data_IF_647075400364
#
_entry.id   IF_647075400364
#
_cell.length_a   1.000
_cell.length_b   1.000
_cell.length_c   1.000
_cell.angle_alpha   90.00
_cell.angle_beta   90.00
_cell.angle_gamma   90.00
#
_symmetry.space_group_name_H-M   'P 1'
#
loop_
_entity.id
_entity.type
_entity.pdbx_description
1 polymer ?
#
# COMPACT_ATOMS: atom_id res chain seq x y z
N UNK A 1 -7.59 13.28 -14.53
CA UNK A 1 -8.53 13.23 -15.57
C UNK A 1 -8.11 14.01 -16.62
N UNK A 2 -7.98 15.32 -16.83
CA UNK A 2 -7.65 16.17 -18.25
C UNK A 2 -6.54 15.18 -19.13
N UNK A 3 -5.58 15.05 -18.63
CA UNK A 3 -4.60 14.09 -19.38
C UNK A 3 -5.01 13.19 -20.29
N UNK A 4 -6.28 12.25 -19.60
CA UNK A 4 -6.75 10.77 -20.30
C UNK A 4 -7.39 11.27 -21.42
N UNK A 5 -8.08 12.32 -21.56
CA UNK A 5 -8.24 13.16 -22.88
C UNK A 5 -7.61 13.33 -24.40
N UNK A 6 -5.93 13.04 -24.29
CA UNK A 6 -5.48 13.36 -25.09
C UNK A 6 -4.63 11.90 -25.84
N UNK A 7 -4.86 11.32 -26.94
CA UNK A 7 -4.52 10.56 -27.49
C UNK A 7 -3.63 10.13 -27.58
N UNK A 8 -2.85 10.87 -27.66
CA UNK A 8 -0.98 10.06 -27.31
C UNK A 8 -1.20 9.65 -25.62
N UNK A 9 -2.00 9.83 -24.74
CA UNK A 9 -2.09 9.55 -23.49
C UNK A 9 -1.97 8.28 -22.67
N UNK A 10 -0.42 7.79 -22.26
CA UNK A 10 -0.35 6.15 -21.64
C UNK A 10 -0.98 6.54 -20.54
N UNK A 11 -1.57 5.56 -19.94
CA UNK A 11 -2.53 6.32 -18.32
C UNK A 11 -1.71 5.25 -17.65
N UNK A 12 -0.39 5.50 -17.09
CA UNK A 12 0.71 5.80 -16.02
C UNK A 12 0.25 5.85 -14.56
N UNK A 13 0.10 5.04 -13.65
CA UNK A 13 -0.32 5.30 -12.29
C UNK A 13 0.57 5.37 -11.47
N UNK A 14 0.74 6.35 -10.88
CA UNK A 14 1.73 6.04 -9.97
C UNK A 14 1.58 5.61 -8.72
N UNK A 15 1.35 4.06 -8.71
CA UNK A 15 1.15 3.38 -7.18
C UNK A 15 2.82 2.92 -6.54
N UNK A 16 2.77 1.71 -5.74
CA UNK A 16 4.37 1.16 -5.26
C UNK A 16 4.74 0.36 -6.53
N UNK A 17 5.77 0.72 -6.64
CA UNK A 17 6.96 -0.14 -7.53
C UNK A 17 7.45 -0.64 -6.68
N UNK A 18 6.94 -1.90 -6.97
CA UNK A 18 8.23 -3.11 -6.31
C UNK A 18 8.67 -3.76 -7.59
N UNK A 19 9.17 -5.59 -7.07
CA UNK A 19 9.50 -6.42 -7.66
C UNK A 19 10.95 -6.71 -8.02
N UNK A 20 11.58 -6.73 -8.91
CA UNK A 20 13.08 -7.07 -8.66
C UNK A 20 13.55 -6.71 -10.05
N UNK A 21 12.88 -6.01 -10.99
CA UNK A 21 13.65 -5.01 -12.32
C UNK A 21 13.53 -3.74 -12.13
N UNK A 22 11.73 -3.27 -12.34
CA UNK A 22 11.74 -1.74 -12.66
C UNK A 22 12.09 -0.79 -10.97
N UNK A 23 11.53 -2.21 -10.12
CA UNK A 23 12.53 -1.47 -8.73
C UNK A 23 14.00 -1.28 -8.33
N UNK A 24 14.51 -2.28 -9.02
CA UNK A 24 16.32 -2.18 -9.03
C UNK A 24 16.96 -1.89 -9.88
N UNK A 25 16.37 -2.12 -10.76
CA UNK A 25 17.77 -1.81 -12.06
C UNK A 25 17.99 -0.64 -12.18
N UNK A 26 18.03 0.57 -12.42
CA UNK A 26 17.85 1.61 -12.28
C UNK A 26 18.88 2.27 -11.24
N UNK A 27 18.85 1.56 -10.21
CA UNK A 27 20.31 1.49 -9.26
C UNK A 27 21.86 1.27 -10.12
N UNK A 28 21.60 -0.03 -10.41
CA UNK A 28 22.67 -0.24 -11.14
C UNK A 28 23.33 0.73 -12.37
N UNK A 29 22.05 1.39 -12.78
CA UNK A 29 22.80 2.55 -13.84
C UNK A 29 23.13 4.17 -13.01
N UNK A 30 22.06 3.87 -11.80
CA UNK A 30 22.77 4.97 -11.32
C UNK A 30 24.12 4.96 -10.67
N UNK A 31 24.43 3.80 -10.24
CA UNK A 31 25.26 3.69 -9.54
C UNK A 31 26.74 3.76 -10.43
N UNK A 32 26.62 3.37 -11.71
CA UNK A 32 27.39 2.99 -12.91
C UNK A 32 27.74 4.67 -12.93
N UNK A 33 26.54 5.35 -13.24
CA UNK A 33 26.80 7.00 -13.46
C UNK A 33 27.85 7.49 -12.90
N UNK A 34 27.39 7.36 -11.32
CA UNK A 34 28.03 7.83 -10.35
C UNK A 34 29.42 7.49 -10.13
N UNK A 35 29.95 6.37 -11.01
CA UNK A 35 31.22 5.78 -10.67
C UNK A 35 31.90 6.87 -11.98
N UNK A 36 31.77 7.42 -13.23
CA UNK A 36 31.99 7.65 -14.01
C UNK A 36 31.80 9.45 -13.75
N UNK A 37 31.33 9.73 -12.81
CA UNK A 37 31.32 11.14 -12.22
C UNK A 37 30.19 12.11 -12.35
N UNK A 38 29.45 11.54 -13.08
CA UNK A 38 27.70 11.85 -13.65
C UNK A 38 26.62 11.50 -12.62
N UNK A 39 25.99 12.67 -12.12
CA UNK A 39 25.04 13.01 -11.02
C UNK A 39 23.64 12.22 -11.92
N UNK A 40 23.27 11.07 -11.86
CA UNK A 40 21.96 10.73 -12.40
C UNK A 40 20.49 11.25 -11.58
N UNK A 41 20.69 12.49 -11.27
CA UNK A 41 19.34 13.55 -10.60
C UNK A 41 18.17 12.79 -10.71
N UNK A 42 17.78 13.43 -12.09
CA UNK A 42 16.15 12.51 -12.66
C UNK A 42 15.91 10.89 -12.05
N UNK A 43 16.65 10.44 -12.71
CA UNK A 43 16.30 8.39 -12.01
C UNK A 43 16.29 8.76 -10.47
N UNK A 44 17.34 9.19 -9.72
CA UNK A 44 17.58 9.35 -8.30
C UNK A 44 16.33 9.87 -7.57
N UNK A 45 15.79 10.93 -7.84
CA UNK A 45 14.35 11.61 -8.00
C UNK A 45 12.97 11.14 -7.72
N UNK A 46 12.75 10.24 -9.12
CA UNK A 46 12.13 9.14 -9.18
C UNK A 46 12.01 7.95 -8.50
N UNK A 47 13.52 7.64 -7.95
CA UNK A 47 13.31 7.18 -7.00
C UNK A 47 12.70 6.88 -5.29
N UNK A 48 13.62 8.19 -5.05
CA UNK A 48 12.80 8.82 -3.99
C UNK A 48 11.53 9.08 -3.78
N UNK A 49 11.07 9.70 -4.81
CA UNK A 49 9.28 9.45 -4.84
C UNK A 49 8.79 8.34 -4.63
N UNK A 50 8.70 7.09 -4.89
CA UNK A 50 8.88 5.82 -4.69
C UNK A 50 9.10 5.16 -3.49
N UNK A 51 10.37 5.46 -3.12
CA UNK A 51 10.77 4.91 -1.12
C UNK A 51 10.04 5.88 -0.63
N UNK A 52 9.54 6.92 -0.56
CA UNK A 52 8.88 7.53 -0.03
C UNK A 52 7.04 7.46 0.08
N UNK A 53 6.86 7.11 -0.87
CA UNK A 53 5.30 6.82 -0.43
C UNK A 53 4.50 5.66 0.57
N UNK A 54 5.23 4.74 1.31
CA UNK A 54 4.97 4.12 2.25
C UNK A 54 5.04 5.22 3.26
N UNK A 55 5.79 5.92 3.65
CA UNK A 55 5.80 7.07 4.94
C UNK A 55 4.55 7.91 4.60
N UNK A 56 4.30 8.73 3.06
CA UNK A 56 3.40 9.18 2.68
C UNK A 56 1.92 8.60 3.44
N UNK A 57 1.77 7.33 2.46
CA UNK A 57 0.59 6.83 3.00
C UNK A 57 -0.02 6.34 4.66
N UNK A 58 1.20 5.35 5.02
CA UNK A 58 1.31 5.93 6.63
C UNK A 58 0.71 7.19 7.62
N UNK A 59 1.37 8.44 7.31
CA UNK A 59 1.09 9.68 7.79
C UNK A 59 -0.52 9.92 7.50
N UNK A 60 -0.87 9.35 6.11
CA UNK A 60 -2.08 9.87 6.03
C UNK A 60 -3.38 9.20 6.82
N UNK A 61 -2.99 7.80 6.71
CA UNK A 61 -3.44 6.90 7.62
C UNK A 61 -3.80 7.41 9.46
N UNK A 62 -2.82 7.92 9.77
CA UNK A 62 -2.36 8.49 11.03
C UNK A 62 -3.35 9.78 11.17
N UNK A 63 -3.42 11.13 10.24
CA UNK A 63 -4.01 11.91 9.85
C UNK A 63 -5.45 11.78 9.89
N UNK A 64 -6.08 10.71 9.43
CA UNK A 64 -7.19 9.92 9.39
C UNK A 64 -7.87 9.79 10.64
N UNK A 65 -7.07 9.07 11.24
CA UNK A 65 -7.62 8.37 12.58
C UNK A 65 -7.27 9.30 13.13
N UNK A 66 -6.57 10.64 13.43
CA UNK A 66 -6.58 11.69 14.56
C UNK A 66 -7.96 12.61 14.12
N UNK A 67 -7.82 12.23 12.91
CA UNK A 67 -9.40 13.61 12.54
C UNK A 67 -10.45 12.67 13.18
N UNK A 68 -10.50 11.10 13.12
CA UNK A 68 -11.87 10.56 12.98
C UNK A 68 -12.07 10.09 14.44
N UNK A 69 -11.38 10.68 15.57
CA UNK A 69 -10.90 10.98 17.06
C UNK A 69 -10.94 9.19 17.48
N UNK A 70 -9.66 8.90 16.49
CA UNK A 70 -9.69 7.09 17.11
C UNK A 70 -7.98 7.67 17.88
N UNK A 71 -8.13 6.53 18.72
CA UNK A 71 -7.38 6.44 19.71
C UNK A 71 -6.19 5.72 19.42
N UNK A 72 -5.27 6.67 18.97
CA UNK A 72 -3.70 5.96 18.10
C UNK A 72 -2.98 4.81 18.86
N UNK A 73 -2.89 4.51 20.13
CA UNK A 73 -2.66 3.55 21.31
C UNK A 73 -3.18 2.23 21.01
N UNK A 74 -4.47 2.08 20.48
CA UNK A 74 -5.19 1.16 20.29
C UNK A 74 -5.74 1.05 18.97
N UNK A 75 -5.43 1.54 18.00
CA UNK A 75 -6.15 1.27 16.63
C UNK A 75 -5.69 0.24 16.33
N UNK A 76 -6.57 -0.36 15.52
CA UNK A 76 -6.20 -1.56 14.73
C UNK A 76 -6.12 -1.57 13.12
N UNK A 77 -5.35 -1.41 12.48
CA UNK A 77 -5.15 -1.35 10.84
C UNK A 77 -4.98 -2.78 10.18
N UNK A 78 -6.42 -3.01 9.25
CA UNK A 78 -5.98 -4.14 8.29
C UNK A 78 -5.54 -3.71 7.02
N UNK A 79 -4.32 -4.62 6.60
CA UNK A 79 -3.60 -4.32 5.51
C UNK A 79 -4.19 -5.65 4.50
N UNK A 80 -4.74 -5.19 3.18
CA UNK A 80 -4.89 -5.81 2.24
C UNK A 80 -4.17 -5.79 1.32
N UNK A 81 -3.12 -7.11 1.15
CA UNK A 81 -2.66 -7.10 -0.24
C UNK A 81 -1.18 -6.93 0.20
N UNK A 82 0.05 -7.42 0.03
CA UNK A 82 1.23 -7.54 0.32
C UNK A 82 2.28 -7.71 -0.91
N UNK A 83 1.98 -8.22 -1.87
CA UNK A 83 2.55 -8.77 -3.40
C UNK A 83 2.91 -7.91 -3.54
N UNK A 84 4.02 -7.40 -4.57
CA UNK A 84 4.87 -6.32 -5.58
C UNK A 84 3.44 -6.24 -6.53
N UNK A 85 2.69 -7.45 -6.68
CA UNK A 85 1.87 -7.18 -7.91
C UNK A 85 0.42 -7.92 -7.92
N UNK A 86 -0.99 -7.40 -8.46
CA UNK A 86 -1.93 -7.74 -8.65
C UNK A 86 -1.73 -9.28 -9.19
N UNK A 87 -2.42 -10.49 -8.28
CA UNK A 87 -2.71 -11.65 -8.64
C UNK A 87 -1.35 -12.78 -8.88
N UNK A 88 -0.49 -12.66 -7.92
CA UNK A 88 0.37 -13.37 -8.17
C UNK A 88 1.14 -13.30 -6.73
N UNK A 89 1.96 -14.45 -6.39
CA UNK A 89 2.59 -14.68 -5.12
C UNK A 89 3.50 -14.16 -4.41
N UNK A 90 4.45 -13.16 -5.68
CA UNK A 90 5.96 -12.58 -5.15
C UNK A 90 5.94 -11.59 -5.38
N UNK A 91 6.39 -11.56 -3.78
CA UNK A 91 6.53 -10.74 -2.48
C UNK A 91 7.91 -9.84 -2.57
N UNK A 92 8.99 -10.09 -3.52
CA UNK A 92 10.44 -9.04 -3.94
C UNK A 92 9.85 -7.66 -3.86
N UNK A 93 10.75 -6.98 -2.63
CA UNK A 93 10.71 -5.42 -2.74
C UNK A 93 8.99 -4.96 -2.64
N UNK A 94 8.62 -5.71 -2.06
CA UNK A 94 6.87 -5.06 -1.57
C UNK A 94 7.66 -3.97 -0.94
N UNK A 95 6.89 -2.79 -1.63
CA UNK A 95 6.88 -1.84 -0.87
C UNK A 95 5.60 -1.37 0.40
N UNK A 96 4.43 -2.51 0.28
CA UNK A 96 3.71 -2.63 1.22
C UNK A 96 4.46 -3.13 2.41
N UNK A 97 5.26 -4.38 2.34
CA UNK A 97 5.84 -4.74 3.59
C UNK A 97 6.81 -3.35 4.69
N UNK A 98 7.15 -2.40 3.47
CA UNK A 98 7.66 -1.40 4.20
C UNK A 98 6.52 -0.12 4.84
N UNK A 99 5.58 -0.48 4.57
CA UNK A 99 4.16 0.67 4.87
C UNK A 99 4.08 -0.39 6.48
N UNK A 100 3.83 -1.84 6.46
CA UNK A 100 3.38 -2.19 7.65
C UNK A 100 4.09 -1.49 8.59
N UNK A 101 5.74 -1.79 8.11
CA UNK A 101 6.77 -1.05 9.27
C UNK A 101 6.95 0.43 9.53
N UNK A 102 6.50 0.95 8.79
CA UNK A 102 5.87 2.63 9.20
C UNK A 102 4.99 2.88 9.91
N UNK A 103 3.76 1.95 9.66
CA UNK A 103 2.23 2.07 10.84
C UNK A 103 2.95 1.58 11.84
N UNK A 104 3.57 0.06 12.03
CA UNK A 104 3.75 -0.45 13.39
C UNK A 104 5.05 0.39 13.97
N UNK A 105 5.64 1.34 13.13
CA UNK A 105 6.52 2.35 13.95
C UNK A 105 5.68 3.59 14.54
N UNK A 106 4.56 3.58 14.22
CA UNK A 106 3.54 4.56 15.49
C UNK A 106 2.68 4.13 16.13
N UNK A 107 2.99 2.76 16.66
CA UNK A 107 2.57 2.05 17.71
C UNK A 107 0.79 2.03 17.12
N UNK A 108 0.59 1.54 15.84
CA UNK A 108 -0.46 0.82 15.70
C UNK A 108 -0.38 -1.17 15.52
N UNK A 109 -1.76 -1.38 15.84
CA UNK A 109 -1.54 -3.04 15.70
C UNK A 109 -1.97 -2.87 14.35
N UNK A 110 -1.34 -3.79 13.59
CA UNK A 110 -1.58 -4.26 11.81
C UNK A 110 -1.66 -5.39 11.91
N UNK A 111 -3.04 -5.68 11.01
CA UNK A 111 -3.26 -7.39 10.65
C UNK A 111 -2.83 -7.46 9.23
N UNK A 112 -2.32 -8.36 8.42
CA UNK A 112 -1.69 -8.21 7.10
C UNK A 112 -2.53 -9.79 6.21
N UNK A 113 -3.34 -9.12 5.39
CA UNK A 113 -3.96 -10.35 4.74
C UNK A 113 -3.36 -10.49 2.77
N UNK A 114 -3.06 -11.36 2.76
CA UNK A 114 -3.20 -11.67 1.27
C UNK A 114 -3.82 -12.97 0.70
N UNK A 115 -4.42 -13.03 -0.26
CA UNK A 115 -4.53 -14.88 -0.81
C UNK A 115 -3.52 -15.35 -1.84
N UNK A 116 -2.42 -14.75 -1.91
CA UNK A 116 -1.43 -15.01 -2.95
C UNK A 116 -0.25 -14.99 -2.01
N UNK A 117 0.32 -14.38 -1.02
CA UNK A 117 1.44 -14.53 -0.24
C UNK A 117 1.58 -15.60 0.56
N UNK A 118 2.94 -16.12 0.40
CA UNK A 118 3.19 -17.24 1.47
C UNK A 118 3.51 -16.03 2.78
N UNK A 119 2.98 -16.90 3.88
CA UNK A 119 3.15 -16.64 5.39
C UNK A 119 5.33 -16.83 5.97
N UNK A 120 5.40 -18.27 5.49
CA UNK A 120 6.56 -18.37 5.48
C UNK A 120 7.55 -17.51 4.79
N UNK A 121 7.54 -17.25 3.35
CA UNK A 121 8.32 -16.18 2.93
C UNK A 121 8.19 -15.09 3.14
N UNK A 122 6.87 -14.18 3.96
CA UNK A 122 7.28 -13.00 4.11
C UNK A 122 7.54 -13.15 5.76
N UNK A 123 7.61 -14.12 6.25
CA UNK A 123 8.47 -14.22 7.83
C UNK A 123 10.06 -13.72 7.56
N UNK A 124 10.91 -14.94 6.34
CA UNK A 124 11.80 -15.04 6.45
C UNK A 124 12.46 -13.49 5.96
N UNK A 125 11.91 -13.07 4.66
CA UNK A 125 12.16 -11.41 4.01
C UNK A 125 11.90 -10.55 5.22
N UNK A 126 10.60 -10.58 5.19
CA UNK A 126 10.23 -9.08 5.99
C UNK A 126 9.88 -9.16 7.78
N UNK A 127 9.91 -10.32 7.98
CA UNK A 127 9.31 -10.66 9.40
C UNK A 127 8.86 -9.94 10.00
N UNK A 128 7.67 -10.49 8.75
CA UNK A 128 6.24 -10.01 8.77
C UNK A 128 5.08 -11.30 8.90
N UNK A 129 4.29 -11.37 8.41
CA UNK A 129 3.18 -12.87 8.91
C UNK A 129 1.98 -12.33 8.61
N UNK A 130 1.23 -13.32 8.10
CA UNK A 130 -0.01 -13.06 7.47
C UNK A 130 -1.04 -13.67 8.98
N UNK A 131 -2.24 -13.03 9.23
CA UNK A 131 -2.66 -12.90 9.96
C UNK A 131 -3.88 -13.74 9.98
N UNK A 132 -3.69 -15.10 10.58
CA UNK A 132 -4.82 -16.23 10.05
C UNK A 132 -6.37 -15.94 10.46
N UNK A 133 -6.38 -15.49 11.48
CA UNK A 133 -8.33 -14.98 11.75
C UNK A 133 -8.40 -13.76 11.80
N UNK A 134 -8.95 -12.84 10.57
CA UNK A 134 -9.39 -11.26 10.99
C UNK A 134 -10.50 -10.86 11.88
N UNK A 135 -9.97 -9.83 12.58
CA UNK A 135 -11.12 -9.26 13.34
C UNK A 135 -11.97 -8.29 12.94
N UNK A 136 -12.82 -8.27 13.08
CA UNK A 136 -13.87 -7.13 12.60
C UNK A 136 -14.65 -5.86 13.21
N UNK A 137 -13.15 -5.51 14.03
CA UNK A 137 -13.45 -4.23 14.53
C UNK A 137 -12.02 -3.28 13.86
N UNK A 138 -11.73 -3.43 13.12
CA UNK A 138 -10.65 -2.57 12.20
C UNK A 138 -11.05 -1.11 12.31
N UNK A 139 -10.06 -0.05 12.90
CA UNK A 139 -10.60 1.64 12.45
C UNK A 139 -10.05 2.23 11.25
N UNK A 140 -9.02 1.34 10.59
CA UNK A 140 -8.70 1.49 9.39
C UNK A 140 -8.11 -0.10 8.16
N UNK A 141 -8.87 -0.10 6.89
CA UNK A 141 -8.89 -1.08 6.33
C UNK A 141 -7.62 -0.08 4.73
N UNK A 142 -6.68 -0.72 4.74
CA UNK A 142 -6.09 -0.18 3.50
C UNK A 142 -6.06 -1.41 2.32
N UNK A 143 -6.66 -1.34 1.02
CA UNK A 143 -6.15 -2.07 0.23
C UNK A 143 -4.94 -1.93 -0.46
N UNK A 144 -3.94 -2.40 -0.83
CA UNK A 144 -2.59 -2.33 -1.37
C UNK A 144 -2.46 -2.52 -2.05
N UNK A 145 -2.92 -3.76 -2.41
CA UNK A 145 -2.73 -4.51 -3.72
C UNK A 145 -4.46 -4.80 -4.53
N UNK A 146 -4.37 -4.17 -5.21
CA UNK A 146 -5.80 -4.85 -6.55
C UNK A 146 -6.00 -6.45 -6.67
N UNK A 147 -6.07 -7.46 -5.82
CA UNK A 147 -6.38 -8.55 -6.31
C UNK A 147 -7.69 -8.87 -6.61
N UNK A 148 -8.18 -9.49 -7.59
CA UNK A 148 -9.75 -9.86 -7.94
C UNK A 148 -10.49 -10.56 -7.03
N UNK A 149 -9.92 -10.94 -5.38
CA UNK A 149 -10.89 -11.46 -4.51
C UNK A 149 -11.45 -9.84 -3.85
N UNK A 150 -10.21 -9.02 -4.05
CA UNK A 150 -10.50 -7.97 -3.16
C UNK A 150 -11.52 -6.82 -4.06
N UNK A 151 -11.11 -6.72 -5.19
CA UNK A 151 -12.44 -5.86 -6.46
C UNK A 151 -13.55 -6.44 -6.14
N UNK A 152 -13.84 -7.50 -5.61
CA UNK A 152 -15.20 -8.46 -5.76
C UNK A 152 -15.63 -8.09 -4.57
N UNK A 153 -14.86 -7.14 -3.43
CA UNK A 153 -15.88 -6.81 -1.91
C UNK A 153 -16.53 -5.75 -2.23
N UNK A 154 -17.62 -5.76 -1.53
CA UNK A 154 -18.47 -4.57 -1.48
C UNK A 154 -18.67 -3.84 0.08
N UNK A 155 -19.42 -2.54 -0.19
CA UNK A 155 -18.72 -1.53 0.82
C UNK A 155 -19.30 -2.28 2.40
N UNK A 156 -20.24 -3.14 2.09
CA UNK A 156 -20.86 -3.79 3.14
C UNK A 156 -20.19 -4.98 3.70
N UNK A 157 -19.33 -5.87 3.07
CA UNK A 157 -18.53 -6.73 3.30
C UNK A 157 -16.88 -5.96 4.23
N UNK A 158 -16.66 -4.36 3.49
CA UNK A 158 -15.86 -3.91 4.14
C UNK A 158 -16.36 -2.91 6.09
N UNK A 159 -17.79 -3.09 5.41
CA UNK A 159 -17.99 -2.26 6.76
C UNK A 159 -18.40 -3.77 7.70
N UNK A 160 -18.65 -4.78 7.64
CA UNK A 160 -18.18 -6.22 8.39
C UNK A 160 -17.19 -6.03 9.01
N UNK A 161 -16.22 -5.59 8.37
CA UNK A 161 -14.65 -5.78 8.81
C UNK A 161 -14.42 -4.47 10.11
N UNK A 162 -15.14 -3.82 10.16
CA UNK A 162 -14.76 -2.41 9.84
C UNK A 162 -15.06 -2.42 11.58
N UNK A 163 -14.81 -1.31 12.35
CA UNK A 163 -15.10 -0.71 13.64
C UNK A 163 -16.26 0.63 13.22
N UNK A 164 -17.36 1.32 14.17
CA UNK A 164 -17.92 2.30 13.65
C UNK A 164 -16.96 3.51 13.04
N UNK A 165 -17.72 4.27 12.21
CA UNK A 165 -16.58 4.99 11.47
C UNK A 165 -15.18 4.57 10.82
N UNK A 166 -15.05 3.77 10.76
CA UNK A 166 -13.91 2.86 10.12
C UNK A 166 -13.58 3.60 8.56
N UNK A 167 -12.42 3.89 8.30
CA UNK A 167 -12.13 4.28 7.02
C UNK A 167 -11.01 3.31 6.53
N UNK A 168 -11.52 3.83 5.06
CA UNK A 168 -10.90 3.24 4.02
C UNK A 168 -9.60 3.76 2.94
N UNK A 169 -8.41 3.13 2.72
CA UNK A 169 -7.40 3.39 2.41
C UNK A 169 -7.08 2.75 0.50
N UNK A 170 -7.89 3.28 0.15
CA UNK A 170 -8.23 2.21 -1.76
C UNK A 170 -6.84 3.51 -1.91
N UNK A 171 -5.10 2.48 -1.83
CA UNK A 171 -4.15 3.11 -2.56
C UNK A 171 -4.03 2.66 -4.33
N UNK A 172 -5.08 1.48 -4.18
CA UNK A 172 -5.17 1.06 -5.98
C UNK A 172 -6.50 2.01 -6.69
N UNK A 173 -7.28 2.67 -6.31
CA UNK A 173 -8.45 3.02 -6.59
C UNK A 173 -9.59 2.03 -7.77
N UNK A 174 -9.92 0.63 -6.22
CA UNK A 174 -10.62 -0.41 -6.87
C UNK A 174 -12.13 0.32 -6.18
N UNK A 175 -12.58 0.66 -5.51
CA UNK A 175 -13.96 1.29 -5.46
C UNK A 175 -14.03 2.87 -5.38
N UNK A 176 -13.52 3.34 -6.48
CA UNK A 176 -14.00 5.02 -6.75
C UNK A 176 -15.17 4.72 -7.18
N UNK A 177 -16.11 5.92 -6.01
CA UNK A 177 -17.43 6.07 -6.26
C UNK A 177 -18.68 5.09 -5.73
N UNK A 178 -17.68 3.98 -5.60
CA UNK A 178 -18.95 2.75 -4.43
C UNK A 178 -18.97 2.78 -2.87
N UNK A 179 -18.03 4.30 -2.43
CA UNK A 179 -18.00 3.73 -0.87
C UNK A 179 -18.73 5.14 -0.17
N UNK A 180 -19.76 4.57 0.74
CA UNK A 180 -20.39 5.71 0.88
C UNK A 180 -20.92 6.10 2.24
N UNK A 181 -20.62 5.61 3.25
CA UNK A 181 -20.51 5.32 4.54
C UNK A 181 -19.35 4.95 5.42
N UNK A 182 -18.51 4.72 4.69
CA UNK A 182 -16.93 4.82 5.26
C UNK A 182 -16.28 6.19 4.79
N UNK A 183 -15.34 6.46 5.83
CA UNK A 183 -14.48 7.55 5.69
C UNK A 183 -13.41 7.03 4.46
N UNK A 184 -13.58 7.94 3.24
CA UNK A 184 -12.58 7.05 2.53
C UNK A 184 -11.75 7.77 1.36
N UNK A 185 -10.15 7.51 1.33
CA UNK A 185 -8.89 8.04 0.55
C UNK A 185 -8.67 7.25 -0.25
N UNK A 186 -8.21 7.88 -1.04
CA UNK A 186 -7.46 7.23 -2.48
C UNK A 186 -6.31 7.89 -2.83
N UNK A 187 -4.96 6.97 -3.33
CA UNK A 187 -4.09 8.08 -3.90
C UNK A 187 -4.04 8.82 -5.16
#
# INVERSE_FOLDING_TARGET
>A
EAAKTKWNFLPFFFFFVGGHCIGVDPYYLTYKSTELGYKPEVILSGRRVNDSMSTLIAKNVLQLLIKSGKNIGSAKVLVMGVTFKENVSDIRNSKVADLVRELQSFSLTVDLTDPFASSDELKNEYNLQLTEELASDYDCIIVAVKHSQYEQLTEDDLLSMSAPNGILIDIKNCYNGSIRQMTYWTL
#
